data_IF_818582056849
#
_entry.id   IF_818582056849
#
_cell.length_a   1.000
_cell.length_b   1.000
_cell.length_c   1.000
_cell.angle_alpha   90.00
_cell.angle_beta   90.00
_cell.angle_gamma   90.00
#
_symmetry.space_group_name_H-M   'P 1'
#
loop_
_entity.id
_entity.type
_entity.pdbx_description
1 polymer ?
#
# COMPACT_ATOMS: atom_id res chain seq x y z
N UNK A 1 -23.18 10.60 22.56
CA UNK A 1 -23.43 11.88 22.26
C UNK A 1 -22.49 12.56 20.68
N UNK A 2 -23.19 13.42 20.07
CA UNK A 2 -23.07 13.16 18.73
C UNK A 2 -22.19 14.70 18.82
N UNK A 3 -21.01 15.23 19.29
CA UNK A 3 -20.49 16.05 19.05
C UNK A 3 -20.11 17.05 17.46
N UNK A 4 -21.01 17.64 16.85
CA UNK A 4 -20.20 18.29 15.60
C UNK A 4 -18.54 18.64 15.27
N UNK A 5 -18.38 17.99 14.52
CA UNK A 5 -16.50 18.24 13.77
C UNK A 5 -16.34 19.52 14.34
N UNK A 6 -16.99 20.65 14.12
CA UNK A 6 -16.60 22.24 15.06
C UNK A 6 -15.96 21.85 16.39
N UNK A 7 -17.52 21.34 17.03
CA UNK A 7 -17.72 21.78 18.37
C UNK A 7 -16.27 20.91 18.88
N UNK A 8 -15.87 19.91 17.95
CA UNK A 8 -14.90 18.56 18.78
C UNK A 8 -13.05 19.54 18.25
N UNK A 9 -13.24 20.11 17.61
CA UNK A 9 -12.28 20.86 17.08
C UNK A 9 -11.69 21.79 17.92
N UNK A 10 -12.87 23.11 18.03
CA UNK A 10 -12.85 24.25 19.06
C UNK A 10 -12.49 23.52 20.47
N UNK A 11 -12.88 22.08 20.71
CA UNK A 11 -12.43 21.64 22.18
C UNK A 11 -10.84 21.34 22.28
N UNK A 12 -10.53 20.54 21.06
CA UNK A 12 -9.14 20.53 20.93
C UNK A 12 -8.25 21.58 20.71
N UNK A 13 -8.65 23.04 20.82
CA UNK A 13 -8.14 23.84 20.14
C UNK A 13 -7.30 23.90 18.93
N UNK A 14 -7.41 23.27 17.68
CA UNK A 14 -7.32 22.98 16.73
C UNK A 14 -8.27 23.85 15.98
N UNK A 15 -7.50 24.96 15.10
CA UNK A 15 -8.77 24.94 13.40
C UNK A 15 -8.42 24.35 12.55
N UNK A 16 -9.50 23.99 12.23
CA UNK A 16 -9.85 23.91 10.48
C UNK A 16 -8.95 23.60 9.30
N UNK A 17 -8.00 24.71 9.23
CA UNK A 17 -7.13 25.12 8.48
C UNK A 17 -6.04 24.48 8.43
N UNK A 18 -5.34 24.25 9.92
CA UNK A 18 -4.53 23.54 10.59
C UNK A 18 -4.85 22.21 10.31
N UNK A 19 -5.72 21.72 10.55
CA UNK A 19 -5.99 20.08 10.15
C UNK A 19 -5.88 19.96 8.79
N UNK A 20 -6.51 20.49 8.00
CA UNK A 20 -6.43 20.36 6.56
C UNK A 20 -4.47 20.81 5.73
N UNK A 21 -4.20 21.28 6.66
CA UNK A 21 -2.50 21.30 6.69
C UNK A 21 -1.67 20.17 7.13
N UNK A 22 -2.27 19.78 8.43
CA UNK A 22 -1.64 18.39 8.73
C UNK A 22 -1.75 17.08 8.27
N UNK A 23 -3.18 17.10 7.38
CA UNK A 23 -3.73 16.14 6.68
C UNK A 23 -2.68 16.15 5.19
N UNK A 24 -2.58 17.64 4.38
CA UNK A 24 -2.16 17.76 3.10
C UNK A 24 -0.94 17.07 2.90
N UNK A 25 -0.07 16.98 3.54
CA UNK A 25 1.23 16.40 2.74
C UNK A 25 1.56 15.04 3.17
N UNK A 26 0.94 14.68 4.20
CA UNK A 26 0.60 12.80 3.97
C UNK A 26 0.22 12.59 2.62
N UNK A 27 -1.46 13.18 2.50
CA UNK A 27 -1.98 12.78 1.28
C UNK A 27 -1.57 12.80 -0.23
N UNK A 28 -0.66 14.21 -0.15
CA UNK A 28 0.37 14.35 -1.22
C UNK A 28 1.51 13.18 -1.62
N UNK A 29 2.16 12.70 -1.01
CA UNK A 29 3.16 11.34 -0.40
C UNK A 29 2.21 10.38 -1.23
N UNK A 30 1.28 10.09 -0.63
CA UNK A 30 0.63 8.90 -1.19
C UNK A 30 -0.03 9.06 -2.29
N UNK A 31 -0.45 10.14 -2.45
CA UNK A 31 -0.64 9.97 -4.30
C UNK A 31 0.85 10.46 -5.32
N UNK A 32 1.94 10.80 -4.65
CA UNK A 32 3.27 10.44 -5.49
C UNK A 32 3.39 8.99 -5.40
N UNK A 33 3.23 8.43 -4.34
CA UNK A 33 3.66 6.78 -4.21
C UNK A 33 3.04 5.77 -5.32
N UNK A 34 1.64 6.61 -5.07
CA UNK A 34 0.70 5.89 -6.05
C UNK A 34 0.83 5.84 -7.59
N UNK A 35 1.20 6.73 -8.05
CA UNK A 35 1.52 7.33 -9.45
C UNK A 35 2.70 6.96 -9.54
N UNK A 36 3.74 6.83 -8.74
CA UNK A 36 5.17 5.80 -9.35
C UNK A 36 5.43 4.40 -9.20
N UNK A 37 4.10 4.10 -8.39
CA UNK A 37 4.05 2.52 -8.52
C UNK A 37 3.04 2.10 -9.72
N UNK A 38 2.06 2.52 -10.32
CA UNK A 38 1.68 2.68 -11.43
C UNK A 38 3.08 2.80 -12.42
N UNK A 39 3.32 3.75 -12.38
CA UNK A 39 4.26 4.02 -14.01
C UNK A 39 5.14 2.73 -13.38
N UNK A 40 6.04 2.09 -12.64
CA UNK A 40 6.47 0.82 -12.20
C UNK A 40 5.69 -0.38 -12.84
N UNK A 41 4.70 -0.48 -12.21
CA UNK A 41 3.84 -1.42 -13.27
C UNK A 41 3.59 -1.28 -14.91
N UNK A 42 3.66 -0.15 -15.20
CA UNK A 42 3.56 0.28 -17.01
C UNK A 42 4.65 -0.12 -17.77
N UNK A 43 5.58 0.20 -16.44
CA UNK A 43 7.11 0.22 -17.04
C UNK A 43 7.72 -1.74 -17.68
N UNK A 44 7.61 -2.24 -16.09
CA UNK A 44 7.89 -3.47 -15.83
C UNK A 44 6.68 -4.80 -16.20
N UNK A 45 5.43 -4.17 -17.31
CA UNK A 45 4.85 -4.89 -17.67
C UNK A 45 4.13 -5.76 -16.77
N UNK A 46 3.51 -4.96 -15.41
CA UNK A 46 3.16 -6.03 -14.32
C UNK A 46 1.43 -6.17 -15.21
N UNK A 47 1.11 -7.49 -15.14
CA UNK A 47 -0.71 -7.49 -15.69
C UNK A 47 -1.17 -8.13 -14.35
N UNK A 48 -2.41 -7.65 -14.20
CA UNK A 48 -3.13 -8.12 -12.91
C UNK A 48 -3.80 -9.19 -13.60
N UNK A 49 -3.57 -10.35 -12.98
CA UNK A 49 -4.66 -11.52 -13.34
C UNK A 49 -5.73 -11.80 -12.79
N UNK A 50 -6.67 -12.32 -13.07
CA UNK A 50 -8.26 -12.81 -12.06
C UNK A 50 -7.71 -13.61 -11.16
N UNK A 51 -6.99 -14.30 -11.20
CA UNK A 51 -6.54 -15.03 -9.33
C UNK A 51 -5.76 -13.90 -8.71
N UNK A 52 -5.24 -12.86 -9.22
CA UNK A 52 -4.25 -11.72 -8.57
C UNK A 52 -6.09 -11.05 -7.81
N UNK A 53 -7.11 -11.14 -8.37
CA UNK A 53 -8.30 -10.28 -8.55
C UNK A 53 -9.05 -11.27 -6.96
N UNK A 54 -9.25 -12.51 -7.06
CA UNK A 54 -9.65 -13.47 -6.48
C UNK A 54 -8.78 -13.27 -4.97
N UNK A 55 -7.60 -13.65 -5.10
CA UNK A 55 -7.02 -13.75 -3.78
C UNK A 55 -7.05 -12.41 -3.04
N UNK A 56 -7.37 -10.89 -3.50
CA UNK A 56 -7.53 -9.92 -2.80
C UNK A 56 -9.04 -9.44 -2.51
N UNK A 57 -9.74 -10.67 -3.18
CA UNK A 57 -11.63 -10.50 -2.65
C UNK A 57 -11.17 -11.07 -1.68
N UNK A 58 -10.79 -12.03 -1.53
CA UNK A 58 -10.87 -13.47 -0.30
C UNK A 58 -10.24 -12.85 0.47
N UNK A 59 -8.83 -11.83 0.71
CA UNK A 59 -7.83 -11.17 1.72
C UNK A 59 -9.15 -10.19 2.18
N UNK A 60 -9.89 -9.38 1.56
CA UNK A 60 -11.03 -8.02 1.84
C UNK A 60 -12.03 -8.89 2.68
N UNK A 61 -12.40 -10.13 2.20
CA UNK A 61 -13.82 -10.84 2.56
C UNK A 61 -13.27 -11.37 4.62
N UNK A 62 -11.85 -11.96 4.52
CA UNK A 62 -11.18 -12.39 5.75
C UNK A 62 -11.38 -11.21 6.96
N UNK A 63 -10.74 -9.85 6.52
CA UNK A 63 -10.41 -9.05 7.04
C UNK A 63 -12.09 -8.00 7.17
N UNK A 64 -12.91 -8.54 6.76
CA UNK A 64 -14.40 -7.91 7.31
C UNK A 64 -15.11 -8.84 7.85
N UNK A 65 -14.27 -10.29 7.87
CA UNK A 65 -16.06 -11.26 8.10
C UNK A 65 -17.01 -11.94 7.28
N UNK A 66 -16.73 -11.67 6.01
CA UNK A 66 -17.81 -11.65 4.95
C UNK A 66 -17.49 -12.81 4.14
N UNK A 67 -18.36 -13.31 3.38
CA UNK A 67 -17.97 -14.20 2.27
C UNK A 67 -17.29 -13.73 0.94
N UNK A 68 -16.34 -14.07 0.49
CA UNK A 68 -15.54 -13.79 -0.53
C UNK A 68 -16.95 -14.14 -1.87
N UNK A 69 -17.81 -14.58 -1.99
CA UNK A 69 -19.02 -14.75 -3.27
C UNK A 69 -19.64 -13.29 -3.14
N UNK A 70 -20.21 -12.94 -1.18
CA UNK A 70 -21.01 -11.75 -1.41
C UNK A 70 -20.29 -10.22 -1.64
N UNK A 71 -19.04 -10.14 -0.72
CA UNK A 71 -17.87 -9.19 -1.28
C UNK A 71 -17.68 -9.24 -2.78
N UNK A 72 -17.58 -9.93 -3.58
CA UNK A 72 -17.84 -9.94 -5.02
C UNK A 72 -18.76 -9.77 -5.85
N UNK A 73 -20.06 -9.92 -5.22
CA UNK A 73 -21.22 -9.21 -5.91
C UNK A 73 -21.34 -7.68 -5.47
N UNK A 74 -20.90 -7.30 -4.57
CA UNK A 74 -21.12 -6.11 -4.12
C UNK A 74 -20.00 -5.24 -5.02
N UNK A 75 -18.81 -5.62 -5.42
CA UNK A 75 -17.92 -4.94 -6.22
C UNK A 75 -18.31 -4.77 -7.73
N UNK A 76 -18.64 -6.00 -8.35
CA UNK A 76 -19.82 -5.93 -9.23
C UNK A 76 -20.53 -4.79 -9.56
N UNK A 77 -21.67 -4.89 -8.41
CA UNK A 77 -22.60 -4.18 -8.39
C UNK A 77 -22.65 -2.25 -8.40
N UNK A 78 -21.25 -1.95 -7.37
CA UNK A 78 -21.17 -0.89 -7.38
C UNK A 78 -19.87 -0.73 -8.46
N UNK A 79 -19.55 -1.21 -9.55
CA UNK A 79 -18.81 -0.64 -10.70
C UNK A 79 -16.84 -0.97 -10.05
N UNK A 80 -17.06 -1.57 -9.28
CA UNK A 80 -15.70 -0.98 -8.41
C UNK A 80 -13.99 -1.84 -9.00
N UNK A 81 -14.74 -2.66 -9.78
CA UNK A 81 -13.80 -3.46 -10.27
C UNK A 81 -12.18 -2.99 -10.84
N UNK A 82 -12.53 -1.44 -11.58
CA UNK A 82 -11.38 -0.66 -12.31
C UNK A 82 -10.98 -0.22 -10.66
N UNK A 83 -11.23 0.49 -9.73
CA UNK A 83 -10.66 0.49 -8.57
C UNK A 83 -9.67 -0.72 -7.72
N UNK A 84 -10.75 -2.08 -7.96
CA UNK A 84 -9.94 -2.93 -7.74
C UNK A 84 -8.45 -3.80 -8.21
N UNK A 85 -8.21 -3.50 -9.52
CA UNK A 85 -7.54 -3.58 -10.44
C UNK A 85 -6.15 -2.93 -10.72
N UNK A 86 -6.66 -1.76 -10.22
CA UNK A 86 -5.67 -0.18 -9.83
C UNK A 86 -4.72 -0.56 -8.54
N UNK A 87 -5.77 -0.83 -7.82
CA UNK A 87 -4.78 -1.45 -6.25
C UNK A 87 -3.98 -2.63 -5.92
N UNK A 88 -4.69 -3.48 -6.93
CA UNK A 88 -3.69 -4.83 -6.96
C UNK A 88 -2.39 -4.77 -7.59
N UNK A 89 -2.81 -3.84 -8.85
CA UNK A 89 -1.42 -2.99 -9.70
C UNK A 89 -0.65 -2.62 -8.97
N UNK A 90 -0.71 -1.94 -8.16
CA UNK A 90 0.55 -1.29 -7.11
C UNK A 90 0.51 -2.47 -6.03
N UNK A 91 0.13 -2.95 -5.64
CA UNK A 91 0.42 -4.36 -4.54
C UNK A 91 1.32 -4.90 -4.97
N UNK A 92 1.55 -5.26 -6.17
CA UNK A 92 1.91 -6.38 -6.96
C UNK A 92 3.63 -5.38 -7.37
N UNK A 93 3.09 -4.14 -7.68
CA UNK A 93 4.49 -3.40 -7.84
C UNK A 93 5.08 -2.85 -6.99
N UNK A 94 4.19 -2.77 -5.88
CA UNK A 94 5.31 -2.66 -4.39
C UNK A 94 6.04 -4.12 -4.15
N UNK A 95 5.54 -4.78 -4.40
CA UNK A 95 6.41 -6.37 -4.21
C UNK A 95 7.07 -6.54 -5.33
N UNK A 96 7.49 -6.18 -6.41
CA UNK A 96 7.91 -6.20 -7.29
C UNK A 96 9.90 -5.11 -7.11
N UNK A 97 9.33 -3.86 -6.67
CA UNK A 97 10.00 -3.35 -5.72
C UNK A 97 10.88 -4.10 -4.40
N UNK A 98 9.66 -4.42 -3.96
CA UNK A 98 10.92 -5.29 -2.73
C UNK A 98 11.79 -6.51 -3.08
N UNK A 99 11.39 -7.28 -4.21
CA UNK A 99 12.34 -8.19 -4.52
C UNK A 99 13.47 -8.38 -5.18
N UNK A 100 13.32 -6.53 -5.97
CA UNK A 100 14.70 -6.44 -6.80
C UNK A 100 15.46 -5.34 -5.56
N UNK A 101 14.53 -4.98 -4.40
CA UNK A 101 15.24 -4.46 -3.76
C UNK A 101 16.99 -4.80 -3.43
N UNK A 102 18.27 -4.14 -3.34
CA UNK A 102 19.47 -4.50 -2.97
C UNK A 102 19.74 -3.85 -1.57
N UNK A 103 19.73 -4.29 -0.36
CA UNK A 103 19.97 -3.78 0.60
C UNK A 103 21.80 -2.96 0.63
N UNK A 104 21.72 -2.08 0.69
CA UNK A 104 22.99 -1.50 0.71
C UNK A 104 23.66 -1.80 2.00
N UNK A 105 23.37 -2.78 3.15
CA UNK A 105 24.35 -3.32 3.82
C UNK A 105 24.35 -4.97 3.73
N UNK A 106 24.23 -5.52 2.46
CA UNK A 106 24.19 -6.71 2.28
C UNK A 106 25.84 -7.02 1.99
N UNK A 107 26.50 -6.21 0.90
CA UNK A 107 27.54 -5.91 0.28
C UNK A 107 28.80 -5.83 2.29
N UNK A 108 28.18 -4.86 2.39
CA UNK A 108 29.11 -4.75 4.27
C UNK A 108 28.72 -6.28 4.79
N UNK A 109 27.97 -7.04 5.03
CA UNK A 109 27.76 -8.29 5.68
C UNK A 109 28.41 -9.48 5.34
N UNK A 110 28.26 -9.62 3.79
CA UNK A 110 29.17 -10.50 3.02
C UNK A 110 30.92 -9.99 3.22
N UNK A 111 31.60 -8.79 3.17
CA UNK A 111 32.54 -7.95 3.25
C UNK A 111 33.20 -8.75 4.73
N UNK A 112 32.16 -8.42 5.62
CA UNK A 112 32.63 -8.81 7.17
C UNK A 112 32.86 -10.27 7.48
N UNK A 113 31.86 -11.51 7.29
CA UNK A 113 32.21 -12.13 7.09
C UNK A 113 32.74 -12.67 6.36
N UNK A 114 33.82 -12.46 5.19
CA UNK A 114 34.51 -12.87 4.90
C UNK A 114 35.83 -12.57 5.32
N UNK A 115 36.31 -11.10 6.03
CA UNK A 115 37.22 -10.84 7.25
C UNK A 115 37.09 -11.99 8.15
N UNK A 116 35.97 -12.01 8.85
CA UNK A 116 36.36 -12.82 9.83
C UNK A 116 36.96 -14.28 9.28
N UNK A 117 36.20 -15.10 8.28
CA UNK A 117 36.87 -16.40 8.09
C UNK A 117 38.60 -16.30 7.62
N UNK A 118 39.05 -15.11 7.14
CA UNK A 118 40.55 -14.62 7.07
C UNK A 118 41.41 -14.85 8.01
N UNK A 119 41.05 -14.51 9.34
CA UNK A 119 41.31 -14.30 11.26
C UNK A 119 41.06 -15.57 11.50
N UNK A 120 40.66 -16.42 11.81
CA UNK A 120 40.85 -17.92 12.08
C UNK A 120 41.95 -19.02 11.38
N UNK A 121 42.21 -18.48 10.88
CA UNK A 121 43.54 -19.51 9.66
C UNK A 121 44.67 -18.37 9.79
#
# INVERSE_FOLDING_TARGET
QRMSLDDYLKYMGQDMDKLKEHYAEPAKENVKMDLVLEAIAKAESIEVKDIDLQAEIITMAQNFGADPKEVYKIILKEHRVPMLVQSVGRKKAASFILKNAVDPNEDKKEEAKAEEVKAED
#
